data_IF_258332076601
#
_entry.id   IF_258332076601
#
_cell.length_a   1.000
_cell.length_b   1.000
_cell.length_c   1.000
_cell.angle_alpha   90.00
_cell.angle_beta   90.00
_cell.angle_gamma   90.00
#
_symmetry.space_group_name_H-M   'P 1'
#
loop_
_entity.id
_entity.type
_entity.pdbx_description
1 polymer ?
#
# COMPACT_ATOMS: atom_id res chain seq x y z
N UNK A 1 2.23 19.46 4.92
CA UNK A 1 2.37 18.48 5.10
C UNK A 1 1.83 17.70 5.68
N UNK A 2 1.66 16.57 5.18
CA UNK A 2 0.72 15.70 6.00
C UNK A 2 1.88 15.02 7.28
N UNK A 3 1.16 14.73 8.18
CA UNK A 3 2.14 13.46 9.11
C UNK A 3 1.42 12.23 9.07
N UNK A 4 2.14 10.81 9.46
CA UNK A 4 1.59 9.92 9.21
C UNK A 4 0.43 9.76 9.85
N UNK A 5 -1.05 9.54 9.59
CA UNK A 5 -1.83 8.50 9.68
C UNK A 5 -2.13 7.72 9.76
N UNK A 6 -2.37 6.52 10.97
CA UNK A 6 -2.55 5.61 11.44
C UNK A 6 -4.00 5.10 10.50
N UNK A 7 -3.87 3.65 10.23
CA UNK A 7 -5.33 3.36 9.54
C UNK A 7 -5.86 2.40 10.67
N UNK A 8 -7.00 2.98 11.07
CA UNK A 8 -7.93 2.18 12.25
C UNK A 8 -7.81 0.66 11.49
N UNK A 9 -7.93 -0.23 12.32
CA UNK A 9 -8.13 -1.92 12.47
C UNK A 9 -6.84 -2.39 11.14
N UNK A 10 -6.06 -1.46 10.34
CA UNK A 10 -5.10 -1.76 9.68
C UNK A 10 -3.26 -2.34 10.44
N UNK A 11 -3.63 -3.53 9.85
CA UNK A 11 -1.94 -4.43 10.29
C UNK A 11 -0.92 -4.79 9.28
N UNK A 12 0.48 -5.05 9.83
CA UNK A 12 1.30 -5.62 8.61
C UNK A 12 2.04 -6.29 9.36
N UNK A 13 2.03 -7.60 8.72
CA UNK A 13 2.97 -8.74 9.28
C UNK A 13 4.42 -8.29 8.50
N UNK A 14 4.93 -8.37 9.57
CA UNK A 14 6.62 -7.90 9.53
C UNK A 14 7.62 -9.38 9.75
N UNK A 15 8.52 -9.50 8.95
CA UNK A 15 9.30 -10.52 9.37
C UNK A 15 11.00 -10.32 9.19
N UNK A 16 12.06 -10.40 10.01
CA UNK A 16 13.06 -10.22 10.32
C UNK A 16 13.73 -11.68 10.47
N UNK A 17 14.55 -12.06 9.82
CA UNK A 17 15.70 -13.36 9.95
C UNK A 17 14.52 -14.63 10.38
N UNK A 18 13.55 -14.51 10.11
CA UNK A 18 12.47 -15.56 10.28
C UNK A 18 11.66 -15.60 11.55
N UNK A 19 11.77 -14.30 12.19
CA UNK A 19 11.01 -13.89 13.19
C UNK A 19 10.12 -13.21 12.62
N UNK A 20 8.56 -13.44 12.80
CA UNK A 20 7.45 -13.06 12.45
C UNK A 20 7.07 -12.22 13.67
N UNK A 21 6.65 -10.92 13.28
CA UNK A 21 5.59 -9.58 14.51
C UNK A 21 4.28 -8.80 13.44
N UNK A 22 3.63 -9.04 14.16
CA UNK A 22 2.90 -7.59 13.79
C UNK A 22 2.82 -6.15 13.68
N UNK A 23 2.67 -5.29 13.49
CA UNK A 23 2.73 -4.20 13.12
C UNK A 23 2.04 -3.42 13.00
N UNK A 24 1.58 -2.19 13.46
CA UNK A 24 0.39 -1.17 13.24
C UNK A 24 0.89 -0.52 12.33
N UNK A 25 -0.38 -0.65 11.21
CA UNK A 25 -0.28 0.17 9.71
C UNK A 25 -0.44 1.88 9.76
N UNK A 26 0.16 2.17 9.10
CA UNK A 26 0.14 3.95 8.62
C UNK A 26 0.17 4.28 6.99
N UNK A 27 -0.21 5.04 7.10
CA UNK A 27 0.01 5.93 5.38
C UNK A 27 0.33 7.55 5.45
N UNK A 28 0.93 7.86 4.46
CA UNK A 28 1.79 8.94 4.36
C UNK A 28 1.75 9.20 2.83
N UNK A 29 1.04 10.27 2.16
CA UNK A 29 1.15 10.99 0.79
C UNK A 29 1.19 10.01 -0.13
N UNK A 30 -0.16 8.76 0.18
CA UNK A 30 -0.57 7.66 -0.61
C UNK A 30 0.23 6.57 -0.26
N UNK A 31 1.50 6.59 0.66
CA UNK A 31 2.35 5.57 0.87
C UNK A 31 2.15 4.80 1.77
N UNK A 32 2.60 3.51 2.26
CA UNK A 32 2.31 2.51 3.22
C UNK A 32 2.90 2.45 3.87
N UNK A 33 3.19 2.19 5.15
CA UNK A 33 3.48 2.54 6.29
C UNK A 33 3.87 0.99 7.58
N UNK A 34 4.91 0.73 7.48
CA UNK A 34 5.08 0.38 9.36
C UNK A 34 5.25 0.83 10.34
N UNK A 35 4.91 0.31 11.50
CA UNK A 35 5.16 0.67 13.18
C UNK A 35 6.37 -0.18 13.13
N UNK A 36 7.73 0.84 13.44
CA UNK A 36 8.97 -0.22 14.07
C UNK A 36 9.20 0.35 15.11
N UNK A 37 10.19 -0.62 15.75
CA UNK A 37 10.68 0.01 17.11
C UNK A 37 10.95 1.80 17.01
N UNK A 38 12.10 1.85 15.81
CA UNK A 38 12.35 3.16 15.98
C UNK A 38 11.62 4.36 15.00
N UNK A 39 10.76 4.10 14.83
CA UNK A 39 9.93 5.02 13.96
C UNK A 39 9.06 4.14 12.85
N UNK A 40 9.07 4.66 11.44
CA UNK A 40 8.31 3.82 10.65
C UNK A 40 8.63 3.46 9.18
N UNK A 41 8.29 2.24 8.93
CA UNK A 41 9.51 1.87 7.67
C UNK A 41 8.62 1.44 6.33
N UNK A 42 8.88 2.49 5.33
CA UNK A 42 7.83 2.24 4.09
C UNK A 42 8.03 1.00 3.50
N UNK A 43 6.64 0.38 3.18
CA UNK A 43 6.36 -1.02 2.05
C UNK A 43 6.29 -0.23 0.72
N UNK A 44 7.66 -1.53 0.73
CA UNK A 44 8.24 -1.50 -0.80
C UNK A 44 7.54 -2.24 -1.55
N UNK A 45 7.72 -2.79 -3.17
CA UNK A 45 7.50 -3.74 -3.89
C UNK A 45 8.47 -5.05 -3.27
N UNK A 46 7.97 -6.11 -3.80
CA UNK A 46 8.90 -7.32 -3.44
C UNK A 46 8.76 -7.65 -2.34
N UNK A 47 8.17 -7.27 -1.36
CA UNK A 47 8.09 -7.69 0.22
C UNK A 47 9.04 -7.10 0.81
N UNK A 48 9.47 -5.91 0.68
CA UNK A 48 10.51 -5.22 0.87
C UNK A 48 10.46 -3.92 1.87
N UNK A 49 11.33 -3.43 2.79
CA UNK A 49 10.95 -2.09 3.42
C UNK A 49 12.01 -1.55 3.56
N UNK A 50 11.78 -0.23 4.07
CA UNK A 50 12.98 0.43 3.67
C UNK A 50 13.64 0.29 5.13
N UNK A 51 13.74 -0.75 5.90
CA UNK A 51 14.09 -1.04 6.82
C UNK A 51 15.29 -1.84 7.27
N UNK A 52 16.74 -1.94 7.09
CA UNK A 52 17.27 -3.29 6.61
C UNK A 52 17.01 -3.99 7.74
N UNK A 53 17.26 -5.30 6.43
CA UNK A 53 16.61 -6.63 7.25
C UNK A 53 15.12 -6.67 7.76
N UNK A 54 14.39 -6.07 7.46
CA UNK A 54 12.75 -6.23 7.58
C UNK A 54 12.07 -6.03 6.06
N UNK A 55 11.45 -7.31 6.05
CA UNK A 55 10.28 -7.63 5.18
C UNK A 55 8.73 -7.71 5.33
N UNK A 56 8.17 -6.98 4.86
CA UNK A 56 6.51 -7.02 4.59
C UNK A 56 5.92 -8.76 4.33
N UNK A 57 5.35 -9.26 4.94
CA UNK A 57 4.29 -10.18 4.38
C UNK A 57 3.09 -10.24 4.04
N UNK A 58 2.14 -9.49 4.60
CA UNK A 58 0.58 -9.61 4.63
C UNK A 58 0.35 -8.28 5.12
N UNK A 59 -1.11 -7.70 4.31
CA UNK A 59 -1.78 -6.06 5.10
C UNK A 59 -3.15 -6.96 5.40
N UNK A 60 -3.53 -6.66 6.22
CA UNK A 60 -4.89 -6.74 6.78
C UNK A 60 -5.62 -5.66 7.45
N UNK A 61 -6.73 -5.48 7.20
CA UNK A 61 -7.84 -4.36 7.55
C UNK A 61 -7.72 -3.02 6.91
N UNK A 62 -7.01 -3.17 5.78
CA UNK A 62 -6.82 -2.13 4.78
C UNK A 62 -6.64 -2.46 3.10
N UNK A 63 -7.76 -1.93 2.35
CA UNK A 63 -7.41 -2.02 0.82
C UNK A 63 -6.55 -1.34 0.27
N UNK A 64 -5.50 -1.75 -0.19
CA UNK A 64 -4.07 -1.31 -0.61
C UNK A 64 -4.21 -1.84 -2.33
N UNK A 65 -3.78 -0.96 -3.37
CA UNK A 65 -2.95 -1.35 -4.78
C UNK A 65 -1.70 -1.68 -4.52
N UNK A 66 -1.05 -2.46 -5.43
CA UNK A 66 -0.27 -3.01 -5.53
C UNK A 66 0.68 -2.23 -6.55
N UNK A 67 1.49 -1.50 -6.36
CA UNK A 67 2.19 -0.54 -7.46
C UNK A 67 3.85 -1.48 -7.48
N UNK A 68 4.85 -0.88 -8.99
CA UNK A 68 6.19 -0.63 -9.02
C UNK A 68 6.92 -0.40 -7.75
N UNK A 69 5.83 0.21 -6.83
CA UNK A 69 7.38 1.42 -5.51
C UNK A 69 6.65 0.56 -4.59
N UNK A 70 5.77 -0.46 -4.41
CA UNK A 70 5.20 -0.76 -3.04
C UNK A 70 3.56 -0.48 -3.08
N UNK A 71 2.87 -1.27 -2.07
CA UNK A 71 1.58 -1.10 -1.44
C UNK A 71 0.97 0.20 -1.41
N UNK A 72 0.72 0.97 -2.12
CA UNK A 72 -0.31 2.52 -2.11
C UNK A 72 -1.84 2.16 -1.84
N UNK A 73 -2.12 3.29 -1.05
CA UNK A 73 -3.70 3.93 -1.29
C UNK A 73 -4.26 3.61 -2.29
N UNK A 74 -5.37 2.85 -2.92
CA UNK A 74 -5.67 3.31 -3.92
C UNK A 74 -6.32 4.55 -4.76
N UNK A 75 -5.69 5.56 -5.11
CA UNK A 75 -6.22 6.46 -5.72
C UNK A 75 -7.64 6.54 -6.38
N UNK A 76 -8.65 6.99 -6.21
CA UNK A 76 -10.42 6.47 -6.67
C UNK A 76 -10.09 7.03 -8.01
N UNK A 77 -9.80 6.13 -9.14
CA UNK A 77 -9.93 6.19 -10.62
C UNK A 77 -10.94 7.21 -10.75
N UNK A 78 -10.91 8.15 -11.28
CA UNK A 78 -12.45 9.04 -11.73
C UNK A 78 -12.89 8.05 -12.54
N UNK A 79 -13.87 7.85 -12.93
CA UNK A 79 -14.65 6.86 -14.05
C UNK A 79 -14.01 6.96 -15.29
N UNK A 80 -13.39 6.06 -15.89
CA UNK A 80 -12.96 6.63 -17.22
C UNK A 80 -13.86 6.50 -18.39
N UNK A 81 -14.50 7.25 -18.37
CA UNK A 81 -15.97 7.77 -19.49
C UNK A 81 -15.22 6.79 -20.82
N UNK A 82 -15.71 5.67 -21.11
CA UNK A 82 -15.10 4.91 -22.22
C UNK A 82 -15.98 5.64 -23.31
N UNK A 83 -15.52 6.34 -24.56
CA UNK A 83 -15.82 6.69 -25.69
C UNK A 83 -16.51 5.66 -26.27
N UNK A 84 -18.13 5.87 -26.24
CA UNK A 84 -18.93 4.94 -26.89
C UNK A 84 -18.85 5.25 -28.75
N UNK A 85 -17.95 3.85 -28.72
CA UNK A 85 -17.89 4.38 -30.41
C UNK A 85 -19.23 4.03 -30.98
N UNK A 86 -19.60 4.92 -31.58
CA UNK A 86 -21.08 4.72 -32.55
C UNK A 86 -20.25 4.33 -33.80
N UNK A 87 -20.84 3.20 -33.88
CA UNK A 87 -20.60 2.46 -35.33
C UNK A 87 -21.63 2.79 -36.09
N UNK A 88 -21.33 4.06 -37.10
CA UNK A 88 -21.96 4.00 -38.13
C UNK A 88 -22.59 2.93 -38.97
N UNK A 89 -23.56 2.52 -38.97
CA UNK A 89 -24.08 1.73 -40.14
C UNK A 89 -24.27 2.55 -41.15
N UNK A 90 -23.35 1.69 -42.37
CA UNK A 90 -23.29 2.09 -43.35
C UNK A 90 -24.20 1.53 -44.20
N UNK A 91 -25.69 2.56 -45.20
CA UNK A 91 -26.85 2.07 -45.86
C UNK A 91 -26.09 1.79 -47.07
#
# INVERSE_FOLDING_TARGET
MSMFTAIEGGQVLLTNRGVYQEAKLYKREGELFAQIKQGFARLLASNLTTAPGIRWKAIDGFIYAETAFGPQEPIPEEPKVQPRTRKLRAI
#
